data_IF_482994655147
#
_entry.id   IF_482994655147
#
_cell.length_a   1.000
_cell.length_b   1.000
_cell.length_c   1.000
_cell.angle_alpha   90.00
_cell.angle_beta   90.00
_cell.angle_gamma   90.00
#
_symmetry.space_group_name_H-M   'P 1'
#
loop_
_entity.id
_entity.type
_entity.pdbx_description
1 polymer ?
#
# COMPACT_ATOMS: atom_id res chain seq x y z
N UNK A 1 -25.99 -3.45 2.80
CA UNK A 1 -26.55 -3.36 4.11
C UNK A 1 -25.21 -4.10 4.71
N UNK A 2 -25.13 -5.48 4.57
CA UNK A 2 -23.88 -5.72 5.10
C UNK A 2 -22.83 -5.12 4.23
N UNK A 3 -22.38 -4.73 3.52
CA UNK A 3 -20.76 -3.64 3.32
C UNK A 3 -20.89 -2.74 4.25
N UNK A 4 -22.12 -2.03 4.49
CA UNK A 4 -21.69 -1.11 5.55
C UNK A 4 -21.91 -1.44 7.11
N UNK A 5 -22.60 -2.63 7.86
CA UNK A 5 -22.19 -3.27 8.83
C UNK A 5 -20.40 -3.74 9.00
N UNK A 6 -20.15 -4.25 7.48
CA UNK A 6 -18.84 -4.48 7.46
C UNK A 6 -17.91 -2.91 7.79
N UNK A 7 -18.32 -2.02 7.30
CA UNK A 7 -17.24 -0.90 7.20
C UNK A 7 -17.67 -0.38 8.93
N UNK A 8 -18.67 -0.42 9.34
CA UNK A 8 -19.39 0.17 10.61
C UNK A 8 -17.93 -0.88 11.69
N UNK A 9 -17.97 -2.46 11.61
CA UNK A 9 -17.38 -3.14 12.31
C UNK A 9 -15.82 -3.23 12.44
N UNK A 10 -15.41 -3.03 11.10
CA UNK A 10 -13.73 -3.01 11.23
C UNK A 10 -13.66 -1.19 11.46
N UNK A 11 -14.43 -0.30 11.40
CA UNK A 11 -14.19 1.38 12.06
C UNK A 11 -14.29 0.91 13.33
N UNK A 12 -15.07 0.42 13.99
CA UNK A 12 -14.94 0.24 14.62
C UNK A 12 -14.20 -0.69 16.07
N UNK A 13 -13.89 -1.52 14.91
CA UNK A 13 -12.47 -2.39 15.86
C UNK A 13 -11.33 -1.61 15.85
N UNK A 14 -10.99 -0.84 14.63
CA UNK A 14 -9.52 -0.11 14.84
C UNK A 14 -9.68 0.84 15.25
N UNK A 15 -11.10 1.57 16.27
CA UNK A 15 -11.13 2.58 16.90
C UNK A 15 -10.98 2.51 18.49
N UNK A 16 -11.75 0.91 18.62
CA UNK A 16 -11.23 0.35 20.01
C UNK A 16 -9.96 0.26 20.00
N UNK A 17 -9.20 -1.04 19.50
CA UNK A 17 -7.71 -0.63 19.12
C UNK A 17 -7.01 0.37 19.16
N UNK A 18 -7.72 1.41 18.66
CA UNK A 18 -6.95 3.14 18.59
C UNK A 18 -7.10 3.06 19.87
N UNK A 19 -8.09 3.23 20.98
CA UNK A 19 -8.25 3.68 22.13
C UNK A 19 -8.87 4.93 22.43
N UNK A 20 -9.89 5.08 20.78
CA UNK A 20 -10.34 6.23 20.50
C UNK A 20 -11.79 6.22 20.51
N UNK A 21 -12.95 6.63 21.14
CA UNK A 21 -14.05 7.14 21.20
C UNK A 21 -15.22 7.32 19.80
N UNK A 22 -15.70 6.77 19.62
CA UNK A 22 -16.88 7.17 18.17
C UNK A 22 -17.60 8.56 17.95
N UNK A 23 -17.25 9.12 19.11
CA UNK A 23 -17.69 10.39 19.43
C UNK A 23 -16.36 10.91 19.37
N UNK A 24 -15.43 10.49 18.63
CA UNK A 24 -13.69 11.60 18.49
C UNK A 24 -13.17 11.35 17.31
N UNK A 25 -14.15 10.59 16.38
CA UNK A 25 -13.46 10.35 15.24
C UNK A 25 -13.41 11.32 14.02
N UNK A 26 -12.00 12.21 14.01
CA UNK A 26 -10.64 12.55 13.47
C UNK A 26 -10.24 11.73 12.50
N UNK A 27 -10.56 10.50 12.56
CA UNK A 27 -9.21 9.22 12.63
C UNK A 27 -9.16 9.38 10.62
N UNK A 28 -8.16 9.10 10.33
CA UNK A 28 -8.02 8.67 9.16
C UNK A 28 -7.57 6.95 8.97
N UNK A 29 -8.34 6.36 8.80
CA UNK A 29 -8.25 5.02 8.30
C UNK A 29 -7.73 4.79 7.25
N UNK A 30 -6.30 4.09 7.34
CA UNK A 30 -5.59 4.11 5.86
C UNK A 30 -5.76 2.72 5.38
N UNK A 31 -6.38 1.57 5.79
CA UNK A 31 -7.38 0.84 5.43
C UNK A 31 -7.99 1.00 3.92
N UNK A 32 -7.48 0.57 3.19
CA UNK A 32 -8.51 1.34 1.77
C UNK A 32 -9.86 0.27 1.64
N UNK A 33 -10.13 -0.08 2.54
CA UNK A 33 -11.48 -0.83 2.24
C UNK A 33 -12.66 0.07 1.10
N UNK A 34 -13.20 -1.10 0.40
CA UNK A 34 -13.43 -0.57 -0.87
C UNK A 34 -14.39 0.10 -1.06
N UNK A 35 -15.05 1.41 -1.71
CA UNK A 35 -15.80 1.79 -2.26
C UNK A 35 -16.37 1.60 -4.13
N UNK A 36 -17.54 2.02 -3.59
CA UNK A 36 -18.38 0.58 -4.60
C UNK A 36 -18.97 1.39 -5.65
N UNK A 37 -17.98 2.11 -6.88
CA UNK A 37 -17.98 1.90 -8.21
C UNK A 37 -17.26 1.03 -8.83
N UNK A 38 -17.34 0.44 -9.83
CA UNK A 38 -16.66 -0.64 -11.14
C UNK A 38 -15.65 -0.19 -11.40
N UNK A 39 -15.37 1.54 -11.95
CA UNK A 39 -14.32 2.36 -12.59
C UNK A 39 -13.18 2.54 -11.76
N UNK A 40 -13.65 2.75 -10.43
CA UNK A 40 -12.52 2.57 -9.40
C UNK A 40 -11.87 1.95 -8.97
N UNK A 41 -12.29 0.51 -8.93
CA UNK A 41 -11.47 -0.59 -9.10
C UNK A 41 -10.31 -0.51 -9.52
N UNK A 42 -10.13 -0.79 -11.05
CA UNK A 42 -9.22 -0.34 -11.74
C UNK A 42 -8.34 0.75 -11.24
N UNK A 43 -8.59 1.25 -11.18
CA UNK A 43 -7.66 2.91 -11.34
C UNK A 43 -6.94 2.72 -9.52
N UNK A 44 -7.59 2.25 -8.55
CA UNK A 44 -7.28 2.20 -6.84
C UNK A 44 -6.16 0.80 -6.93
N UNK A 45 -6.70 -0.27 -6.96
CA UNK A 45 -5.92 -1.49 -7.57
C UNK A 45 -4.36 -1.41 -7.92
N UNK A 46 -4.52 -0.71 -8.69
CA UNK A 46 -3.23 -0.43 -9.53
C UNK A 46 -2.27 0.40 -8.46
N UNK A 47 -2.61 0.87 -7.26
CA UNK A 47 -1.68 2.25 -7.09
C UNK A 47 -1.55 2.36 -5.86
N UNK A 48 -2.37 1.34 -4.63
CA UNK A 48 -2.50 1.49 -3.06
C UNK A 48 -2.36 0.32 -2.38
N UNK A 49 -2.14 -0.81 -3.09
CA UNK A 49 -2.11 -2.23 -2.71
C UNK A 49 -1.15 -2.92 -3.16
N UNK A 50 -0.95 -3.95 -2.15
CA UNK A 50 0.51 -4.85 -2.53
C UNK A 50 0.43 -5.73 -3.86
N UNK A 51 -0.51 -5.72 -4.61
CA UNK A 51 -0.64 -6.08 -5.82
C UNK A 51 -0.34 -5.39 -6.60
N UNK A 52 -0.96 -3.46 -6.47
CA UNK A 52 -0.07 -2.65 -7.58
C UNK A 52 1.87 -2.14 -7.21
N UNK A 53 1.62 -2.37 -6.10
CA UNK A 53 3.26 -2.74 -6.22
C UNK A 53 3.85 -3.68 -7.03
N UNK A 54 3.97 -5.05 -6.47
CA UNK A 54 3.57 -6.23 -7.23
C UNK A 54 3.92 -6.15 -9.40
N UNK A 55 2.60 -5.98 -9.65
CA UNK A 55 2.54 -5.56 -11.10
C UNK A 55 3.35 -4.77 -11.77
N UNK A 56 3.55 -3.33 -11.30
CA UNK A 56 3.81 -2.49 -11.07
C UNK A 56 5.87 -3.42 -11.65
N UNK A 57 6.02 -4.02 -10.42
CA UNK A 57 7.37 -5.01 -10.64
C UNK A 57 7.51 -5.98 -11.78
N UNK A 58 6.05 -6.32 -11.97
CA UNK A 58 6.15 -7.45 -13.14
C UNK A 58 6.10 -7.00 -14.51
N UNK A 59 5.86 -5.68 -14.32
CA UNK A 59 5.49 -4.23 -15.76
C UNK A 59 7.13 -3.80 -15.85
N UNK A 60 8.12 -4.00 -15.11
CA UNK A 60 9.37 -3.61 -14.82
C UNK A 60 9.94 -4.39 -15.70
N UNK A 61 9.97 -5.73 -15.17
CA UNK A 61 10.56 -6.82 -15.36
C UNK A 61 10.88 -6.93 -17.19
N UNK A 62 9.65 -7.17 -17.48
CA UNK A 62 8.55 -7.26 -18.59
C UNK A 62 10.00 -5.77 -19.80
N UNK A 63 9.48 -5.05 -19.23
CA UNK A 63 10.36 -3.37 -19.83
C UNK A 63 11.66 -4.05 -20.09
N UNK A 64 12.37 -4.32 -19.32
CA UNK A 64 13.83 -4.59 -19.01
C UNK A 64 14.32 -5.72 -20.21
N UNK A 65 13.40 -6.33 -19.86
CA UNK A 65 13.80 -7.66 -20.52
C UNK A 65 13.54 -7.25 -22.33
N UNK A 66 12.66 -6.46 -22.76
CA UNK A 66 12.28 -5.81 -24.08
C UNK A 66 13.37 -4.67 -24.01
N UNK A 67 13.87 -4.39 -23.69
CA UNK A 67 15.13 -3.35 -23.68
C UNK A 67 14.80 -1.84 -23.66
N UNK A 68 13.02 -1.94 -23.12
CA UNK A 68 12.44 -0.78 -23.17
C UNK A 68 12.11 -0.25 -21.63
N UNK A 69 13.03 -0.72 -20.48
CA UNK A 69 13.48 0.06 -19.20
C UNK A 69 14.79 -0.27 -19.06
N UNK A 70 15.18 0.43 -17.88
CA UNK A 70 16.79 -0.37 -17.04
C UNK A 70 16.51 -1.29 -16.83
N UNK A 71 17.76 -1.91 -16.44
CA UNK A 71 18.35 -3.13 -15.81
C UNK A 71 17.61 -3.17 -14.70
N UNK A 72 17.60 -4.77 -13.80
CA UNK A 72 17.14 -4.56 -12.83
C UNK A 72 17.06 -6.28 -12.25
N UNK A 73 17.42 -6.07 -11.12
CA UNK A 73 17.67 -7.47 -10.04
C UNK A 73 16.14 -8.24 -9.91
N UNK A 74 14.89 -7.22 -9.83
CA UNK A 74 13.50 -7.72 -9.97
C UNK A 74 13.50 -8.83 -10.94
N UNK A 75 14.35 -8.96 -12.22
CA UNK A 75 14.01 -10.03 -13.27
C UNK A 75 14.27 -11.43 -12.82
N UNK A 76 15.68 -11.90 -12.15
CA UNK A 76 16.60 -12.65 -11.48
C UNK A 76 15.37 -13.02 -10.83
N UNK A 77 14.91 -12.12 -9.22
CA UNK A 77 14.65 -12.53 -8.03
C UNK A 77 13.03 -12.96 -8.00
N UNK A 78 12.65 -12.59 -9.18
CA UNK A 78 10.80 -12.56 -9.42
C UNK A 78 10.84 -13.90 -10.28
N UNK A 79 11.58 -13.96 -11.03
CA UNK A 79 11.52 -15.65 -12.27
C UNK A 79 12.03 -16.67 -11.47
N UNK A 80 12.93 -16.77 -10.25
CA UNK A 80 13.53 -17.68 -9.15
C UNK A 80 12.33 -17.77 -8.52
N UNK A 81 11.64 -16.80 -8.04
CA UNK A 81 10.86 -17.15 -6.66
C UNK A 81 9.50 -17.73 -7.54
N UNK A 82 9.29 -17.33 -8.98
CA UNK A 82 7.77 -18.14 -9.37
C UNK A 82 8.39 -19.23 -10.42
N UNK A 83 9.92 -19.58 -10.17
CA UNK A 83 10.03 -20.90 -10.90
C UNK A 83 9.95 -21.01 -12.66
N UNK A 84 10.11 -19.67 -12.80
CA UNK A 84 10.10 -19.53 -14.38
C UNK A 84 11.58 -19.43 -15.01
N UNK A 85 11.59 -19.84 -16.28
CA UNK A 85 12.74 -20.13 -16.78
C UNK A 85 12.96 -18.88 -17.46
N UNK A 86 12.07 -18.13 -17.98
CA UNK A 86 11.92 -16.75 -18.80
C UNK A 86 11.06 -15.58 -18.43
N UNK A 87 11.22 -14.74 -18.58
CA UNK A 87 10.35 -13.48 -18.79
C UNK A 87 8.98 -13.51 -19.53
N UNK A 88 9.02 -14.33 -20.42
CA UNK A 88 7.98 -14.39 -21.62
C UNK A 88 7.29 -15.83 -21.12
N UNK A 89 7.29 -16.23 -19.70
CA UNK A 89 6.40 -17.01 -19.00
C UNK A 89 5.60 -16.17 -18.18
N UNK A 90 5.95 -14.82 -18.15
CA UNK A 90 5.21 -14.17 -16.85
C UNK A 90 4.01 -13.93 -17.56
N UNK A 91 3.86 -13.61 -18.76
CA UNK A 91 2.41 -13.84 -19.28
C UNK A 91 1.60 -14.68 -19.33
N UNK A 92 2.07 -16.17 -19.17
CA UNK A 92 1.35 -17.17 -18.88
C UNK A 92 1.03 -17.19 -17.49
N UNK A 93 1.74 -17.05 -16.48
CA UNK A 93 1.84 -17.22 -15.49
C UNK A 93 1.03 -16.14 -14.67
N UNK A 94 0.91 -14.50 -15.56
CA UNK A 94 -0.37 -14.04 -14.83
C UNK A 94 -1.77 -14.47 -15.35
N UNK A 95 -1.94 -14.61 -16.47
CA UNK A 95 -3.03 -15.17 -16.54
C UNK A 95 -3.67 -16.35 -16.08
N UNK A 96 -3.04 -17.53 -16.06
CA UNK A 96 -3.12 -19.10 -15.27
C UNK A 96 -4.13 -18.36 -13.87
N UNK A 97 -3.92 -17.42 -13.50
CA UNK A 97 -4.60 -17.33 -12.02
C UNK A 97 -4.50 -16.00 -11.77
N UNK A 98 -5.20 -15.09 -11.89
CA UNK A 98 -5.25 -13.19 -11.52
C UNK A 98 -5.62 -13.16 -10.18
N UNK A 99 -5.09 -13.93 -9.48
CA UNK A 99 -5.74 -13.79 -8.30
C UNK A 99 -4.87 -12.70 -7.35
N UNK A 100 -5.66 -11.53 -6.65
CA UNK A 100 -5.11 -10.41 -6.19
C UNK A 100 -4.00 -10.83 -5.02
N UNK A 101 -3.83 -12.04 -4.46
CA UNK A 101 -2.95 -11.88 -3.17
C UNK A 101 -1.37 -12.73 -3.91
N UNK A 102 -1.85 -13.50 -4.90
CA UNK A 102 -1.21 -14.34 -5.57
C UNK A 102 -0.14 -13.49 -5.82
N UNK A 103 -0.19 -12.08 -7.00
CA UNK A 103 0.59 -11.01 -7.31
C UNK A 103 1.16 -10.55 -6.05
N UNK A 104 0.71 -10.04 -5.16
CA UNK A 104 0.45 -9.27 -4.01
C UNK A 104 1.52 -10.25 -2.81
N UNK A 105 1.90 -11.32 -3.52
CA UNK A 105 2.94 -12.19 -2.64
C UNK A 105 4.71 -11.67 -3.02
N UNK A 106 4.60 -11.13 -3.91
CA UNK A 106 5.45 -10.89 -4.45
C UNK A 106 6.25 -9.36 -3.76
N UNK A 107 5.51 -8.59 -3.35
CA UNK A 107 6.26 -7.34 -2.48
C UNK A 107 7.33 -7.70 -1.69
N UNK A 108 7.27 -8.63 -0.72
CA UNK A 108 8.45 -8.87 -0.74
C UNK A 108 9.39 -9.11 -1.28
N UNK A 109 9.70 -9.44 -2.23
CA UNK A 109 10.81 -9.57 -3.44
C UNK A 109 11.09 -7.84 -3.90
N UNK A 110 9.98 -7.37 -4.04
CA UNK A 110 10.53 -5.66 -4.45
C UNK A 110 11.07 -4.95 -3.29
N UNK A 111 10.39 -5.37 -1.96
CA UNK A 111 11.43 -4.66 -0.63
C UNK A 111 12.33 -5.34 -0.83
N UNK A 112 12.97 -6.55 -0.66
CA UNK A 112 14.69 -6.96 -0.89
C UNK A 112 15.48 -6.27 -2.00
N UNK A 113 15.16 -6.14 -3.27
CA UNK A 113 15.50 -5.86 -4.45
C UNK A 113 15.84 -4.37 -3.91
N UNK A 114 14.99 -3.37 -3.13
CA UNK A 114 14.93 -2.16 -2.97
C UNK A 114 16.27 -1.95 -2.00
N UNK A 115 16.27 -2.59 -0.91
CA UNK A 115 17.42 -2.83 0.02
C UNK A 115 18.40 -3.06 -0.41
N UNK A 116 18.74 -3.66 -1.78
CA UNK A 116 19.93 -3.93 -2.20
C UNK A 116 20.42 -3.63 -2.99
N UNK A 117 19.81 -2.79 -3.41
CA UNK A 117 20.24 -1.09 -4.06
C UNK A 117 19.77 -1.10 -5.47
N UNK A 118 18.53 -2.07 -5.81
CA UNK A 118 17.43 -1.60 -7.14
C UNK A 118 16.99 -0.61 -7.31
N UNK A 119 18.00 0.30 -8.23
CA UNK A 119 17.21 1.72 -8.54
C UNK A 119 15.43 1.72 -9.01
N UNK A 120 14.99 0.81 -9.89
CA UNK A 120 13.94 0.22 -10.09
C UNK A 120 12.70 -0.07 -8.83
N UNK A 121 13.07 -1.03 -7.94
CA UNK A 121 12.79 -1.44 -6.88
C UNK A 121 11.93 0.05 -6.18
N UNK A 122 13.59 0.38 -5.91
CA UNK A 122 13.28 1.46 -5.15
C UNK A 122 12.62 2.69 -5.41
N UNK A 123 12.27 2.90 -7.11
CA UNK A 123 11.08 3.79 -7.49
C UNK A 123 9.55 3.17 -7.55
N UNK A 124 9.57 2.55 -7.49
CA UNK A 124 8.35 1.91 -7.26
C UNK A 124 7.91 2.29 -6.06
N UNK A 125 8.33 1.73 -4.59
CA UNK A 125 8.21 1.49 -3.81
C UNK A 125 8.05 3.22 -3.41
N UNK A 126 8.94 4.08 -3.86
CA UNK A 126 8.91 5.03 -3.33
C UNK A 126 7.22 6.05 -4.17
N UNK A 127 7.54 5.85 -5.00
CA UNK A 127 6.41 6.54 -6.17
C UNK A 127 4.99 5.71 -5.12
N UNK A 128 4.50 4.80 -4.58
CA UNK A 128 3.54 4.04 -3.92
C UNK A 128 3.23 4.66 -2.41
N UNK A 129 4.51 5.18 -2.35
CA UNK A 129 4.67 5.70 -1.12
C UNK A 129 3.99 7.45 -0.75
N UNK A 130 3.93 7.79 -2.06
CA UNK A 130 4.13 9.06 -2.29
C UNK A 130 2.45 9.58 -2.90
N UNK A 131 2.05 8.64 -3.51
CA UNK A 131 0.40 8.32 -3.89
C UNK A 131 -0.60 7.76 -2.92
N UNK A 132 0.22 7.14 -2.13
CA UNK A 132 -0.53 7.03 -0.58
C UNK A 132 -0.45 8.13 0.38
N UNK A 133 0.50 8.78 0.54
CA UNK A 133 0.38 10.08 1.39
C UNK A 133 -0.25 10.86 0.94
N UNK A 134 -0.44 11.16 -0.46
CA UNK A 134 -1.63 12.08 -1.37
C UNK A 134 -3.00 11.47 -1.23
N UNK A 135 -3.26 10.72 -1.11
CA UNK A 135 -4.76 9.96 -1.18
C UNK A 135 -5.35 10.33 0.44
N UNK A 136 -4.10 10.03 0.96
CA UNK A 136 -4.34 10.65 2.70
C UNK A 136 -4.42 12.22 2.75
N UNK A 137 -3.44 12.76 2.19
CA UNK A 137 -3.28 14.28 2.57
C UNK A 137 -4.95 14.99 1.30
N UNK A 138 -5.47 14.29 0.50
CA UNK A 138 -6.80 14.60 -0.04
C UNK A 138 -8.16 14.37 1.06
N UNK A 139 -8.03 12.95 1.86
CA UNK A 139 -9.35 12.74 2.63
C UNK A 139 -9.03 13.89 3.54
N UNK A 140 -7.94 13.67 4.36
CA UNK A 140 -7.34 15.05 5.61
C UNK A 140 -8.10 16.82 4.91
N UNK A 141 -7.59 16.56 3.91
CA UNK A 141 -8.42 17.87 3.68
C UNK A 141 -10.04 18.18 2.94
N UNK A 142 -10.60 17.41 2.59
CA UNK A 142 -11.64 17.10 1.88
C UNK A 142 -12.59 16.75 3.68
N UNK A 143 -12.37 16.56 4.59
CA UNK A 143 -12.77 16.40 5.83
C UNK A 143 -12.69 17.33 6.83
N UNK A 144 -11.46 18.43 6.20
CA UNK A 144 -11.21 19.19 7.33
C UNK A 144 -10.69 18.59 8.65
N UNK A 145 -9.95 17.43 8.37
CA UNK A 145 -10.03 16.78 9.61
C UNK A 145 -8.45 17.59 10.39
N UNK A 146 -7.85 18.12 9.75
CA UNK A 146 -6.78 19.09 10.01
C UNK A 146 -7.09 20.55 10.58
N UNK A 147 -8.81 21.02 10.95
CA UNK A 147 -8.69 21.92 11.66
C UNK A 147 -8.94 23.09 10.49
N UNK A 148 -9.18 24.73 10.30
CA UNK A 148 -9.28 25.54 9.48
C UNK A 148 -7.85 26.11 9.20
N UNK A 149 -6.59 26.10 10.02
CA UNK A 149 -5.58 26.11 9.86
C UNK A 149 -4.21 25.28 9.36
N UNK A 150 -4.99 24.21 9.63
CA UNK A 150 -4.20 22.31 8.99
C UNK A 150 -3.07 21.74 10.16
N UNK A 151 -3.38 22.38 11.42
CA UNK A 151 -2.44 22.12 12.35
C UNK A 151 -3.37 21.68 13.72
N UNK A 152 -4.87 21.24 13.70
CA UNK A 152 -5.14 20.47 14.43
C UNK A 152 -4.91 18.95 14.42
N UNK A 153 -4.69 18.42 15.93
CA UNK A 153 -4.32 17.09 15.79
C UNK A 153 -5.08 16.25 15.22
N UNK A 154 -4.90 14.80 14.96
CA UNK A 154 -5.70 14.17 14.39
C UNK A 154 -5.38 12.62 14.05
N UNK A 155 -5.62 11.64 15.00
CA UNK A 155 -5.47 10.28 14.53
C UNK A 155 -5.18 10.00 13.00
N UNK A 156 -3.75 8.98 12.82
CA UNK A 156 -3.72 8.68 11.65
C UNK A 156 -3.48 7.29 11.89
N UNK A 157 -4.47 6.15 11.68
CA UNK A 157 -4.40 4.78 11.86
C UNK A 157 -4.06 4.33 10.59
N UNK A 158 -2.84 3.52 10.81
CA UNK A 158 -2.19 2.87 9.80
C UNK A 158 -2.06 0.97 9.99
N UNK A 159 -2.89 0.45 8.71
CA UNK A 159 -3.55 -1.12 8.69
C UNK A 159 -3.18 -1.68 7.66
N UNK A 160 -2.33 -2.98 7.00
CA UNK A 160 -2.23 -3.61 6.26
C UNK A 160 -0.75 -3.95 6.10
N UNK A 161 -0.91 -5.41 5.57
CA UNK A 161 0.00 -5.97 5.45
C UNK A 161 1.73 -5.58 5.01
N UNK A 162 1.39 -4.73 4.02
CA UNK A 162 2.70 -3.88 3.34
C UNK A 162 3.07 -2.90 4.43
N UNK A 163 2.03 -2.19 4.79
CA UNK A 163 2.54 -1.28 6.22
C UNK A 163 2.51 -2.10 7.66
N UNK A 164 3.21 -3.25 8.02
CA UNK A 164 3.55 -3.99 8.49
C UNK A 164 4.28 -4.90 8.65
N UNK A 165 5.00 -5.00 7.52
CA UNK A 165 5.59 -6.03 7.62
C UNK A 165 7.36 -6.21 6.79
N UNK A 166 7.17 -4.53 6.34
CA UNK A 166 8.77 -4.57 5.52
C UNK A 166 9.03 -3.58 6.71
N UNK A 167 10.43 -4.45 7.21
CA UNK A 167 11.24 -3.75 8.02
C UNK A 167 12.58 -2.84 7.05
N UNK A 168 13.07 -3.69 6.42
CA UNK A 168 14.70 -2.69 6.08
C UNK A 168 14.26 -1.64 4.87
N UNK A 169 13.05 -1.69 4.42
CA UNK A 169 12.21 -0.77 3.73
C UNK A 169 10.62 -0.39 4.34
N UNK A 170 11.21 1.01 5.53
CA UNK A 170 10.21 0.86 6.37
C UNK A 170 9.18 1.98 5.76
N UNK A 171 8.40 1.27 4.68
CA UNK A 171 6.85 2.02 3.95
C UNK A 171 6.13 3.08 4.89
N UNK A 172 5.52 2.48 5.59
CA UNK A 172 4.60 3.13 6.88
C UNK A 172 5.58 4.32 7.24
N UNK A 173 6.75 4.01 8.10
CA UNK A 173 7.73 5.66 8.72
C UNK A 173 7.58 6.39 7.50
N UNK A 174 7.55 5.70 5.99
CA UNK A 174 7.96 6.94 4.58
C UNK A 174 6.57 7.94 4.85
N UNK A 175 5.47 7.01 4.75
CA UNK A 175 4.14 7.51 4.40
C UNK A 175 3.78 8.52 5.36
N UNK A 176 4.33 8.11 7.11
CA UNK A 176 4.06 8.85 7.98
C UNK A 176 5.07 10.39 7.77
N UNK A 177 6.29 10.04 7.34
CA UNK A 177 7.03 11.25 7.28
C UNK A 177 6.80 11.96 6.00
N UNK A 178 5.84 11.82 4.98
CA UNK A 178 5.20 12.63 3.87
C UNK A 178 4.19 13.22 4.54
N UNK A 179 3.51 12.69 5.23
CA UNK A 179 2.11 13.38 5.88
C UNK A 179 2.29 14.38 6.49
N UNK A 180 3.32 14.21 7.61
CA UNK A 180 3.83 14.56 8.90
C UNK A 180 4.11 16.21 8.04
N UNK A 181 5.03 16.46 7.27
CA UNK A 181 5.18 17.54 6.39
C UNK A 181 4.55 18.41 6.03
N UNK A 182 2.86 17.68 5.96
CA UNK A 182 1.95 18.22 5.49
C UNK A 182 1.18 18.89 6.68
N UNK A 183 1.34 17.59 7.45
CA UNK A 183 -0.10 18.00 8.86
C UNK A 183 0.86 17.67 9.80
N UNK A 184 1.65 18.51 10.60
CA UNK A 184 2.34 18.35 11.57
C UNK A 184 1.57 17.77 12.72
N UNK A 185 0.13 17.88 12.98
CA UNK A 185 -0.96 17.23 13.19
C UNK A 185 -1.24 16.15 13.74
N UNK A 186 -0.59 15.51 12.62
CA UNK A 186 -0.81 13.63 12.08
C UNK A 186 -0.31 13.17 13.27
N UNK A 187 -0.83 12.04 13.75
CA UNK A 187 -0.53 10.98 15.03
C UNK A 187 -0.89 10.16 14.58
N UNK A 188 0.38 9.68 14.08
CA UNK A 188 0.42 7.38 13.44
C UNK A 188 -0.20 7.16 14.87
N UNK A 189 -0.64 6.19 14.19
CA UNK A 189 -1.41 5.04 15.06
C UNK A 189 -1.16 3.61 14.47
N UNK A 190 0.09 2.72 14.96
CA UNK A 190 -0.52 1.20 14.07
C UNK A 190 -0.76 0.38 15.64
N UNK A 191 -1.89 -0.41 15.09
CA UNK A 191 -2.79 -1.10 15.97
C UNK A 191 -2.11 -2.29 15.89
N UNK A 192 -2.13 -3.17 17.17
CA UNK A 192 -1.44 -4.39 17.22
C UNK A 192 -2.89 -5.32 16.61
N UNK A 193 -2.78 -5.70 15.40
CA UNK A 193 -3.48 -6.39 15.07
C UNK A 193 -3.27 -7.86 15.33
N UNK A 194 -3.54 -9.03 16.30
CA UNK A 194 -3.04 -10.10 16.81
C UNK A 194 -3.97 -10.86 15.76
N UNK A 195 -3.24 -11.80 14.66
CA UNK A 195 -3.59 -12.24 13.68
C UNK A 195 -3.81 -14.03 14.52
N UNK A 196 -5.12 -13.91 14.84
CA UNK A 196 -5.44 -15.60 15.46
C UNK A 196 -5.16 -16.52 14.18
N UNK A 197 -4.41 -17.20 14.07
CA UNK A 197 -3.75 -18.26 14.00
C UNK A 197 -4.99 -19.33 13.63
#
# INVERSE_FOLDING_TARGET
IAARETLEQVMAEALSKAGADHSAVRAVCLAVSGVNHPTDKQRILNWLSGYGIAAQALTAVIRAHDGRGPPTNLSESILDKLELSSPDELIGWTYADPSWARIAALVPIVVSSAEEGDEVANKILSNSVEELADSVIAVVRRLSLCGKEGKDSFPLVMVGGVLESNKGWDIAGKVTNCISKVFPGAHPIRPEVCVIS
#
